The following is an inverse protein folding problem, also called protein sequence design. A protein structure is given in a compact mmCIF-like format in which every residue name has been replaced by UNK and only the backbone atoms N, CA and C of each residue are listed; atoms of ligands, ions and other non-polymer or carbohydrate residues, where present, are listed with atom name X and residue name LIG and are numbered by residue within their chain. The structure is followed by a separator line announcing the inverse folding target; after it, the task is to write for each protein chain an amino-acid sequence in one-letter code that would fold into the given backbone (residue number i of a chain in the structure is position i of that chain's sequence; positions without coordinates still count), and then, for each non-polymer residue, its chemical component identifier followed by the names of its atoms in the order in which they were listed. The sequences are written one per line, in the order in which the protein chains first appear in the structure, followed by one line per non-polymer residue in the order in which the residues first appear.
data_IF_603434728146
#
_entry.id   IF_603434728146
#
_cell.length_a   1.000
_cell.length_b   1.000
_cell.length_c   1.000
_cell.angle_alpha   90.00
_cell.angle_beta   90.00
_cell.angle_gamma   90.00
#
_symmetry.space_group_name_H-M   'P 1'
#
loop_
_entity.id
_entity.type
_entity.pdbx_description
1 polymer ?
#
# COMPACT_ATOMS: atom_id res chain seq x y z
N UNK A 1 13.03 -4.88 14.27
CA UNK A 1 13.00 -5.78 13.19
C UNK A 1 12.84 -5.48 11.99
N UNK A 2 13.56 -5.86 11.53
CA UNK A 2 13.76 -5.07 9.72
C UNK A 2 12.57 -5.54 9.06
N UNK A 3 11.57 -4.97 8.68
CA UNK A 3 10.64 -5.54 7.20
C UNK A 3 11.13 -5.62 6.32
N UNK A 4 10.55 -7.25 5.42
CA UNK A 4 10.94 -7.45 4.33
C UNK A 4 10.37 -6.71 3.35
N UNK A 5 10.23 -5.93 2.13
CA UNK A 5 10.02 -5.17 1.11
C UNK A 5 8.21 -5.67 0.77
N UNK A 6 8.29 -6.61 0.50
CA UNK A 6 6.89 -7.17 0.97
C UNK A 6 5.88 -6.41 2.06
N UNK A 7 6.51 -6.90 3.11
CA UNK A 7 5.82 -6.60 4.19
C UNK A 7 5.69 -4.69 4.16
N UNK A 8 6.45 -3.99 3.90
CA UNK A 8 7.06 -2.59 4.03
C UNK A 8 6.03 -1.79 2.88
N UNK A 9 5.69 -2.93 1.82
CA UNK A 9 4.63 -2.48 0.79
C UNK A 9 3.32 -2.58 1.50
N UNK A 10 3.06 -3.89 2.04
CA UNK A 10 2.05 -3.44 2.64
C UNK A 10 1.25 -3.11 3.52
N UNK A 11 2.50 -2.55 4.26
CA UNK A 11 1.75 -1.32 5.41
C UNK A 11 1.72 -0.37 4.92
N UNK A 12 2.58 0.17 3.80
CA UNK A 12 2.28 1.56 3.14
C UNK A 12 1.22 1.53 2.55
N UNK A 13 1.05 0.32 2.17
CA UNK A 13 -0.77 0.62 1.26
C UNK A 13 -2.00 1.27 2.02
N UNK A 14 -1.77 -0.13 3.45
CA UNK A 14 -2.48 0.00 4.27
C UNK A 14 -2.89 1.58 4.98
N UNK A 15 -1.43 1.92 5.74
CA UNK A 15 -1.63 3.71 5.92
C UNK A 15 -2.06 4.34 4.83
N UNK A 16 -2.33 3.94 3.34
CA UNK A 16 -2.75 5.04 2.63
C UNK A 16 -4.40 4.99 2.50
N UNK A 17 -4.61 3.80 2.72
CA UNK A 17 -6.01 2.87 2.57
C UNK A 17 -6.64 4.09 3.55
N UNK A 18 -5.92 4.35 4.90
CA UNK A 18 -6.61 5.06 5.94
C UNK A 18 -6.57 6.33 6.31
N UNK A 19 -6.16 7.34 4.82
CA UNK A 19 -6.03 8.37 4.29
C UNK A 19 -4.88 8.98 4.60
N UNK A 20 -3.81 7.71 5.04
CA UNK A 20 -2.78 8.66 5.55
C UNK A 20 -2.11 9.45 4.17
N UNK A 21 -1.57 10.24 4.31
CA UNK A 21 -0.48 11.27 3.41
C UNK A 21 1.01 10.50 3.50
N UNK A 22 1.28 10.05 2.21
CA UNK A 22 2.59 9.20 2.58
C UNK A 22 4.06 10.47 2.28
N UNK A 23 4.77 10.79 3.25
CA UNK A 23 6.16 11.58 2.58
C UNK A 23 7.53 9.86 2.72
N UNK A 24 7.83 10.80 1.29
CA UNK A 24 9.04 9.68 1.01
C UNK A 24 10.61 9.53 1.95
N UNK A 25 10.68 10.84 2.38
CA UNK A 25 11.49 11.19 3.83
C UNK A 25 11.38 10.46 5.08
N UNK A 26 9.83 10.99 5.34
CA UNK A 26 9.40 10.08 6.83
C UNK A 26 9.69 8.55 6.89
N UNK A 27 9.46 8.12 5.51
CA UNK A 27 8.84 6.21 5.42
C UNK A 27 10.44 5.96 5.33
N UNK A 28 11.09 6.71 4.46
CA UNK A 28 12.73 6.05 4.58
C UNK A 28 13.13 6.72 5.74
N UNK A 29 13.12 7.31 6.69
CA UNK A 29 13.32 7.37 8.16
C UNK A 29 13.12 6.12 8.98
N UNK A 30 11.56 6.22 8.74
CA UNK A 30 11.16 5.44 9.47
C UNK A 30 11.12 4.07 9.75
N UNK A 31 11.59 3.03 8.38
CA UNK A 31 11.68 1.84 7.49
C UNK A 31 13.22 1.87 7.87
N UNK A 32 14.18 2.80 8.12
CA UNK A 32 15.50 2.47 8.10
C UNK A 32 16.16 2.21 6.61
N UNK A 33 15.51 2.93 5.59
CA UNK A 33 16.15 3.11 4.14
C UNK A 33 16.01 3.33 3.07
N UNK A 34 16.64 4.02 2.06
CA UNK A 34 16.87 5.09 1.62
C UNK A 34 15.93 5.90 1.06
N UNK A 35 15.68 7.19 0.87
CA UNK A 35 14.36 7.34 0.10
C UNK A 35 14.58 6.97 -1.88
N UNK A 36 15.23 6.36 -2.25
CA UNK A 36 15.07 5.86 -3.30
C UNK A 36 14.61 4.31 -2.91
N UNK A 37 14.57 3.95 -2.61
CA UNK A 37 13.47 2.55 -2.25
C UNK A 37 12.84 2.88 -1.84
N UNK A 38 12.17 3.55 -0.74
CA UNK A 38 10.85 4.29 -0.56
C UNK A 38 10.16 4.96 -1.89
N UNK A 39 10.69 5.72 -2.79
CA UNK A 39 10.40 5.93 -4.49
C UNK A 39 10.18 4.67 -5.12
N UNK A 40 11.33 3.79 -5.20
CA UNK A 40 10.15 2.52 -5.91
C UNK A 40 9.31 1.84 -5.23
N UNK A 41 9.44 1.74 -3.86
CA UNK A 41 7.89 1.09 -3.06
C UNK A 41 6.93 2.00 -3.73
N UNK A 42 6.86 2.98 -3.51
CA UNK A 42 5.55 3.99 -3.98
C UNK A 42 5.42 3.56 -5.79
N UNK A 43 6.59 4.22 -6.71
CA UNK A 43 6.63 3.14 -7.92
C UNK A 43 5.48 2.01 -8.19
N UNK A 44 6.53 1.06 -7.67
CA UNK A 44 5.76 -0.55 -7.49
C UNK A 44 4.46 -0.56 -7.19
N UNK A 45 3.94 0.00 -6.17
CA UNK A 45 2.54 0.12 -5.94
C UNK A 45 1.37 0.79 -6.62
N UNK A 46 2.11 2.05 -7.34
CA UNK A 46 1.37 2.60 -8.35
C UNK A 46 1.21 2.26 -9.47
N UNK A 47 2.11 0.80 -9.84
CA UNK A 47 2.35 0.57 -11.32
C UNK A 47 1.32 -1.03 -10.85
N UNK A 48 1.24 -1.62 -9.45
CA UNK A 48 0.65 -2.58 -8.97
C UNK A 48 -0.99 -2.26 -9.57
N UNK A 49 -1.37 -1.02 -8.49
CA UNK A 49 -2.83 -0.58 -8.60
C UNK A 49 -3.31 -0.27 -10.22
N UNK A 50 -2.26 -0.11 -11.02
CA UNK A 50 -2.54 0.36 -12.51
C UNK A 50 -2.73 -1.00 -13.38
N UNK A 51 -1.98 -2.33 -13.03
CA UNK A 51 -2.34 -3.46 -13.67
C UNK A 51 -3.46 -4.17 -12.97
N UNK A 52 -4.26 -3.82 -12.18
CA UNK A 52 -5.15 -4.82 -11.13
C UNK A 52 -6.82 -4.05 -11.07
N UNK A 53 -6.64 -3.05 -12.08
CA UNK A 53 -8.00 -2.66 -12.34
C UNK A 53 -9.27 -3.28 -12.23
N UNK A 54 -8.99 -4.48 -12.34
CA UNK A 54 -10.32 -5.47 -12.33
C UNK A 54 -11.24 -5.34 -11.09
N UNK A 55 -9.74 -5.29 -9.58
CA UNK A 55 -9.89 -5.65 -8.52
C UNK A 55 -9.86 -4.12 -7.71
N UNK A 56 -9.26 -3.04 -8.10
CA UNK A 56 -9.39 -1.65 -7.67
C UNK A 56 -10.04 -0.88 -8.35
N UNK A 57 -10.52 -1.16 -9.32
CA UNK A 57 -11.09 0.24 -9.82
C UNK A 57 -10.70 1.37 -9.87
N UNK A 58 -10.86 2.39 -10.15
CA UNK A 58 -10.18 3.94 -10.42
C UNK A 58 -9.03 4.04 -9.20
N UNK A 59 -8.72 3.31 -8.48
CA UNK A 59 -7.88 3.37 -7.01
C UNK A 59 -6.21 4.24 -7.82
N UNK A 60 -5.79 4.92 -7.47
CA UNK A 60 -4.41 5.46 -8.21
C UNK A 60 -4.27 6.64 -6.52
N UNK A 61 -2.49 5.81 -6.85
CA UNK A 61 -1.90 6.62 -5.61
C UNK A 61 -0.99 7.86 -6.38
N UNK A 62 -1.43 8.98 -6.29
CA UNK A 62 -0.92 10.46 -6.58
C UNK A 62 -0.17 11.35 -5.73
N UNK A 63 0.77 12.12 -6.35
CA UNK A 63 1.62 12.91 -5.82
C UNK A 63 1.04 14.08 -5.04
N UNK A 64 0.51 15.07 -4.45
CA UNK A 64 0.27 16.37 -4.04
C UNK A 64 0.71 17.19 -3.70
N UNK A 65 1.65 18.08 -5.18
CA UNK A 65 2.58 18.90 -4.68
C UNK A 65 2.66 20.05 -3.91
N UNK A 66 1.26 20.61 -3.79
CA UNK A 66 0.84 21.06 -2.28
C UNK A 66 1.33 20.46 -1.01
N UNK A 67 1.02 19.60 -0.81
CA UNK A 67 1.22 19.02 0.92
C UNK A 67 2.59 18.06 0.32
N UNK A 68 2.96 17.87 -0.94
CA UNK A 68 4.35 16.87 -0.53
C UNK A 68 4.21 15.27 -0.23
N UNK A 69 3.23 15.54 -0.25
CA UNK A 69 2.53 13.92 -0.13
C UNK A 69 1.75 12.90 -1.12
N UNK A 70 2.37 11.60 -1.19
CA UNK A 70 0.96 10.74 -2.34
C UNK A 70 -0.18 10.20 -1.14
N UNK A 71 -1.01 10.29 -1.46
CA UNK A 71 -2.05 10.30 -1.21
C UNK A 71 -3.09 8.91 -2.06
N UNK A 72 -3.59 7.93 -1.86
CA UNK A 72 -4.27 7.31 -2.22
C UNK A 72 -5.92 7.71 -2.73
N UNK A 73 -6.15 7.71 -3.72
CA UNK A 73 -7.35 7.82 -4.20
C UNK A 73 -8.24 7.21 -4.95
N UNK A 74 -9.86 7.23 -4.42
CA UNK A 74 -10.28 5.48 -4.69
C UNK A 74 -11.83 6.48 -5.60
N UNK A 75 -12.47 5.97 -6.06
CA UNK A 75 -13.82 6.04 -6.47
C UNK A 75 -15.09 5.29 -5.77
N UNK A 76 -14.54 4.05 -5.21
CA UNK A 76 -15.48 3.84 -4.65
C UNK A 76 -14.54 2.84 -3.35
N UNK A 77 -15.28 2.23 -2.24
CA UNK A 77 -14.98 1.47 -0.98
C UNK A 77 -14.61 0.01 -1.63
N UNK A 78 -13.66 -0.46 -1.57
CA UNK A 78 -13.29 -1.67 -1.97
C UNK A 78 -13.65 -2.87 -0.74
N UNK A 79 -15.04 -3.69 -0.92
CA UNK A 79 -15.22 -4.61 -0.52
C UNK A 79 -14.17 -5.40 0.79
N UNK A 80 -14.20 -5.82 1.83
CA UNK A 80 -13.42 -6.86 2.73
C UNK A 80 -12.86 -8.15 1.29
N UNK A 81 -14.04 -8.27 0.76
CA UNK A 81 -13.44 -9.30 -0.48
C UNK A 81 -12.25 -8.85 -1.24
N UNK A 82 -12.18 -8.06 -1.78
CA UNK A 82 -11.67 -7.63 -2.86
C UNK A 82 -10.37 -6.84 -2.23
N UNK A 83 -10.13 -6.33 -0.98
CA UNK A 83 -9.68 -6.00 -0.45
C UNK A 83 -8.15 -6.69 -0.05
N UNK A 84 -9.38 -8.51 0.09
CA UNK A 84 -8.21 -9.73 1.15
C UNK A 84 -7.85 -10.22 -0.55
N UNK A 85 -8.79 -10.29 -1.48
CA UNK A 85 -8.46 -11.13 -2.90
C UNK A 85 -6.94 -9.96 -3.79
N UNK A 86 -6.51 -8.62 -2.89
CA UNK A 86 -5.87 -7.65 -3.77
C UNK A 86 -4.54 -7.80 -2.83
N UNK A 87 -4.55 -7.78 -1.70
CA UNK A 87 -3.44 -8.71 -0.59
C UNK A 87 -3.08 -9.58 -0.92
N UNK A 88 -3.37 -10.67 -0.84
CA UNK A 88 -2.91 -11.75 -1.42
C UNK A 88 -2.48 -12.06 -3.02
N UNK A 89 -3.01 -11.15 -3.91
CA UNK A 89 -2.32 -10.95 -5.12
C UNK A 89 -0.73 -9.92 -5.21
N UNK A 90 -0.70 -9.26 -3.99
CA UNK A 90 0.41 -8.55 -3.94
C UNK A 90 1.21 -9.28 -3.40
N UNK A 91 1.22 -10.23 -2.09
CA UNK A 91 1.93 -10.62 -0.87
C UNK A 91 2.32 -12.37 -1.76
N UNK A 92 1.53 -12.69 -2.88
CA UNK A 92 1.43 -14.24 -3.23
C UNK A 92 0.96 -15.29 -1.76
N UNK A 93 0.40 -14.95 -1.25
CA UNK A 93 -0.69 -15.52 -0.56
C UNK A 93 0.36 -16.24 0.51
N UNK A 94 2.05 -16.34 0.37
CA UNK A 94 2.66 -17.14 1.24
C UNK A 94 3.51 -16.33 2.54
N UNK A 95 3.10 -14.86 2.50
CA UNK A 95 3.73 -14.13 3.71
C UNK A 95 2.86 -13.86 4.55
N UNK A 96 1.65 -13.88 4.78
CA UNK A 96 0.89 -13.79 5.67
C UNK A 96 -0.28 -15.04 5.95
N UNK A 97 -0.69 -15.67 7.09
CA UNK A 97 -1.57 -16.23 7.01
C UNK A 97 -2.91 -15.78 7.16
N UNK A 98 -4.31 -16.55 6.43
CA UNK A 98 -5.10 -15.96 6.75
C UNK A 98 -5.96 -15.30 7.74
N UNK A 99 -5.37 -15.96 9.16
CA UNK A 99 -5.76 -15.02 10.44
C UNK A 99 -4.86 -13.70 10.26
N UNK A 100 -3.80 -13.80 10.05
CA UNK A 100 -3.09 -12.42 10.03
C UNK A 100 -3.70 -11.27 9.12
N UNK A 101 -3.87 -11.61 7.98
CA UNK A 101 -4.81 -10.97 6.93
C UNK A 101 -5.77 -10.28 7.14
N UNK A 102 -6.63 -11.18 8.08
CA UNK A 102 -8.02 -10.66 8.28
C UNK A 102 -7.93 -9.96 9.42
N UNK A 103 -7.07 -10.18 10.44
CA UNK A 103 -6.45 -8.98 11.27
C UNK A 103 -6.25 -7.81 10.97
N UNK A 104 -5.49 -7.87 9.82
CA UNK A 104 -5.10 -6.38 9.01
C UNK A 104 -6.02 -5.74 8.46
N UNK A 105 -7.27 -6.91 7.74
CA UNK A 105 -8.06 -6.06 7.51
C UNK A 105 -9.06 -5.04 7.99
N UNK A 106 -9.31 -6.03 9.39
CA UNK A 106 -10.34 -5.74 10.20
C UNK A 106 -9.74 -4.03 10.84
N UNK A 107 -8.63 -3.83 11.03
CA UNK A 107 -7.71 -2.55 11.50
C UNK A 107 -8.22 -1.54 10.65
N UNK A 108 -8.69 -1.43 9.09
CA UNK A 108 -9.09 -0.59 8.27
C UNK A 108 -10.41 -0.08 8.45
#
# INVERSE_FOLDING_TARGET
MENTKQERLLEIFFRALRGEGLSVQKLADEYEVSTKSIGRDLSDLKAFLAEHRELVGNTELKYSNQEKLYHLYMDEFLTNAELFALIEVMIGARAFSKEELLTLTNKL
#
